data_IF_588440859613
#
_entry.id   IF_588440859613
#
_cell.length_a   1.000
_cell.length_b   1.000
_cell.length_c   1.000
_cell.angle_alpha   90.00
_cell.angle_beta   90.00
_cell.angle_gamma   90.00
#
_symmetry.space_group_name_H-M   'P 1'
#
loop_
_entity.id
_entity.type
_entity.pdbx_description
1 polymer ?
#
# COMPACT_ATOMS: atom_id res chain seq x y z
N UNK A 1 2.63 -21.33 12.62
CA UNK A 1 3.87 -20.43 11.23
C UNK A 1 2.40 -19.09 11.46
N UNK A 2 2.48 -18.02 11.33
CA UNK A 2 1.85 -16.89 11.15
C UNK A 2 1.68 -17.01 10.04
N UNK A 3 0.34 -17.36 9.61
CA UNK A 3 0.11 -17.23 8.00
C UNK A 3 0.12 -15.95 7.43
N UNK A 4 0.95 -15.25 6.55
CA UNK A 4 0.81 -14.13 6.68
C UNK A 4 -0.38 -13.52 5.20
N UNK A 5 -1.67 -13.18 5.60
CA UNK A 5 -2.64 -13.02 5.07
C UNK A 5 -2.50 -11.70 4.04
N UNK A 6 -1.79 -12.36 2.94
CA UNK A 6 -0.99 -11.19 1.45
C UNK A 6 -0.88 -12.06 0.72
N UNK A 7 -1.81 -11.91 -0.67
CA UNK A 7 -2.05 -12.14 -1.68
C UNK A 7 -0.72 -11.32 -2.44
N UNK A 8 0.49 -12.11 -2.02
CA UNK A 8 1.85 -11.74 -3.79
C UNK A 8 1.03 -12.29 -4.96
N UNK A 9 1.72 -10.92 -5.53
CA UNK A 9 1.21 -10.94 -7.33
C UNK A 9 2.93 -11.41 -7.64
N UNK A 10 2.63 -12.00 -9.13
CA UNK A 10 4.22 -12.55 -9.74
C UNK A 10 5.08 -11.45 -9.53
N UNK A 11 6.23 -11.85 -9.82
CA UNK A 11 7.61 -11.44 -9.86
C UNK A 11 7.62 -10.30 -11.09
N UNK A 12 7.72 -8.95 -10.62
CA UNK A 12 7.60 -8.34 -12.24
C UNK A 12 6.83 -6.67 -11.89
N UNK A 13 7.07 -5.84 -12.48
CA UNK A 13 6.82 -4.51 -12.52
C UNK A 13 4.96 -4.12 -12.60
N UNK A 14 5.17 -3.38 -12.36
CA UNK A 14 2.91 -3.34 -11.91
C UNK A 14 3.09 -1.89 -12.35
N UNK A 15 3.33 -1.50 -13.53
CA UNK A 15 2.92 -0.74 -13.84
C UNK A 15 1.34 -0.06 -14.14
N UNK A 16 0.75 1.30 -13.99
CA UNK A 16 -0.73 1.26 -13.94
C UNK A 16 -1.94 0.18 -14.63
N UNK A 17 -1.73 0.18 -15.87
CA UNK A 17 -2.40 -0.54 -16.86
C UNK A 17 -2.84 -2.39 -16.46
N UNK A 18 -1.27 -2.60 -15.92
CA UNK A 18 -1.15 -3.94 -15.03
C UNK A 18 -2.67 -3.92 -13.53
N UNK A 19 -2.30 -3.21 -12.92
CA UNK A 19 -3.16 -3.38 -11.68
C UNK A 19 -4.47 -2.45 -11.74
N UNK A 20 -4.49 -1.66 -12.36
CA UNK A 20 -5.96 -1.02 -12.84
C UNK A 20 -6.98 -2.13 -12.93
N UNK A 21 -7.51 -3.09 -13.52
CA UNK A 21 -8.26 -3.77 -13.68
C UNK A 21 -8.28 -4.61 -12.05
N UNK A 22 -6.94 -5.07 -11.22
CA UNK A 22 -7.46 -5.85 -10.64
C UNK A 22 -8.16 -4.63 -9.08
N UNK A 23 -7.08 -3.12 -9.35
CA UNK A 23 -8.00 -2.22 -8.33
C UNK A 23 -9.34 -2.46 -8.59
N UNK A 24 -10.20 -1.57 -9.38
CA UNK A 24 -11.49 -1.71 -10.14
C UNK A 24 -12.07 -2.89 -9.36
N UNK A 25 -12.04 -4.17 -9.58
CA UNK A 25 -12.59 -5.06 -9.00
C UNK A 25 -12.24 -5.33 -7.50
N UNK A 26 -11.54 -4.62 -6.62
CA UNK A 26 -11.39 -4.95 -5.33
C UNK A 26 -11.99 -3.55 -5.19
N UNK A 27 -12.51 -2.75 -5.44
CA UNK A 27 -13.08 -1.55 -5.31
C UNK A 27 -14.05 -1.18 -5.65
N UNK A 28 -14.94 -2.11 -6.58
CA UNK A 28 -16.40 -2.27 -7.28
C UNK A 28 -17.40 -1.92 -6.35
N UNK A 29 -17.51 -2.47 -4.78
CA UNK A 29 -19.12 -2.60 -4.06
C UNK A 29 -19.06 -1.09 -3.58
N UNK A 30 -17.67 -0.51 -3.49
CA UNK A 30 -17.42 0.67 -2.71
C UNK A 30 -18.70 1.94 -3.05
N UNK A 31 -18.73 3.01 -2.59
CA UNK A 31 -19.64 4.18 -3.39
C UNK A 31 -18.78 4.62 -4.32
N UNK A 32 -19.10 5.31 -5.32
CA UNK A 32 -18.68 6.38 -6.64
C UNK A 32 -17.43 7.14 -6.19
N UNK A 33 -17.57 8.09 -5.04
CA UNK A 33 -16.34 8.90 -4.87
C UNK A 33 -15.50 8.02 -4.26
N UNK A 34 -15.45 7.11 -3.10
CA UNK A 34 -14.39 6.24 -2.49
C UNK A 34 -13.60 5.54 -3.71
N UNK A 35 -14.25 5.12 -4.51
CA UNK A 35 -14.01 4.15 -5.63
C UNK A 35 -12.67 5.11 -7.03
N UNK A 36 -13.28 6.46 -6.70
CA UNK A 36 -12.38 7.50 -7.67
C UNK A 36 -11.23 7.93 -6.74
N UNK A 37 -11.30 8.25 -5.71
CA UNK A 37 -10.37 8.59 -4.86
C UNK A 37 -9.28 7.36 -4.36
N UNK A 38 -10.11 6.23 -3.99
CA UNK A 38 -8.89 5.51 -4.33
C UNK A 38 -7.87 4.54 -5.28
N UNK A 39 -9.07 5.11 -6.50
CA UNK A 39 -8.41 4.31 -8.14
C UNK A 39 -7.07 5.64 -8.24
N UNK A 40 -7.76 6.68 -7.95
CA UNK A 40 -6.36 8.10 -8.58
C UNK A 40 -5.35 7.53 -7.50
N UNK A 41 -5.34 7.25 -5.92
CA UNK A 41 -3.51 7.04 -5.25
C UNK A 41 -2.99 5.93 -5.46
N UNK A 42 -4.19 4.60 -5.94
CA UNK A 42 -3.36 3.74 -6.90
C UNK A 42 -2.48 3.50 -7.84
N UNK A 43 -3.27 4.97 -9.01
CA UNK A 43 -2.39 5.08 -10.18
C UNK A 43 -1.25 5.80 -9.82
N UNK A 44 -1.26 6.58 -9.17
CA UNK A 44 -0.04 7.90 -8.70
C UNK A 44 1.17 6.81 -7.94
N UNK A 45 0.65 5.36 -7.01
CA UNK A 45 1.70 4.95 -6.38
C UNK A 45 2.34 4.06 -7.59
N UNK A 46 1.60 3.56 -8.10
CA UNK A 46 1.54 2.43 -9.52
C UNK A 46 2.66 3.28 -10.68
N UNK A 47 2.35 4.75 -10.76
CA UNK A 47 2.87 5.09 -12.05
C UNK A 47 4.92 5.25 -11.84
N UNK A 48 4.89 4.62 -10.40
CA UNK A 48 6.51 4.82 -9.84
C UNK A 48 6.83 3.39 -10.26
N UNK A 49 6.03 2.43 -10.70
CA UNK A 49 6.41 0.91 -11.34
C UNK A 49 7.05 -0.04 -10.16
N UNK A 50 6.39 -0.21 -9.16
CA UNK A 50 6.78 -1.41 -8.18
C UNK A 50 7.06 -2.34 -8.77
N UNK A 51 7.78 -3.23 -8.33
CA UNK A 51 8.63 -4.21 -8.98
C UNK A 51 7.55 -5.68 -7.56
N UNK A 52 6.91 -5.16 -6.45
CA UNK A 52 6.47 -6.31 -5.92
C UNK A 52 5.15 -5.69 -5.81
N UNK A 53 4.00 -6.41 -5.59
CA UNK A 53 2.97 -6.19 -4.85
C UNK A 53 1.93 -7.24 -4.04
N UNK A 54 1.58 -6.50 -2.94
CA UNK A 54 0.74 -7.78 -2.24
C UNK A 54 -0.73 -7.02 -2.00
N UNK A 55 -1.53 -7.83 -1.93
CA UNK A 55 -3.28 -7.38 -1.18
C UNK A 55 -3.35 -7.96 0.06
N UNK A 56 -3.73 -7.29 0.65
CA UNK A 56 -3.71 -7.99 2.26
C UNK A 56 -5.25 -8.77 2.08
N UNK A 57 -5.48 -9.90 2.63
CA UNK A 57 -6.74 -10.52 3.24
C UNK A 57 -7.15 -10.94 4.57
N UNK A 58 -8.14 -11.30 4.81
CA UNK A 58 -8.35 -11.50 6.31
C UNK A 58 -8.20 -10.16 6.87
N UNK A 59 -8.31 -9.67 8.03
CA UNK A 59 -7.94 -8.93 8.71
C UNK A 59 -7.08 -7.42 8.31
N UNK A 60 -6.65 -8.04 7.10
CA UNK A 60 -5.65 -6.84 6.32
C UNK A 60 -6.23 -6.75 4.61
N UNK A 61 -7.48 -6.99 4.70
CA UNK A 61 -7.96 -7.11 3.39
C UNK A 61 -8.34 -5.39 2.73
N UNK A 62 -7.87 -4.80 3.52
CA UNK A 62 -8.19 -2.95 3.26
C UNK A 62 -6.68 -2.60 2.30
N UNK A 63 -5.52 -3.44 3.19
CA UNK A 63 -4.63 -3.02 2.65
C UNK A 63 -3.46 -3.74 1.21
N UNK A 64 -3.09 -2.71 0.70
CA UNK A 64 -2.32 -3.30 -0.44
C UNK A 64 -0.21 -2.79 -0.45
N UNK A 65 0.38 -3.45 -0.29
CA UNK A 65 1.43 -3.07 -0.24
C UNK A 65 2.36 -2.92 -1.77
N UNK A 66 3.35 -2.12 -2.18
CA UNK A 66 3.69 -1.51 -3.40
C UNK A 66 5.57 -1.06 -2.82
N UNK A 67 6.08 -2.86 -3.23
CA UNK A 67 7.68 -2.60 -2.86
C UNK A 67 7.87 -2.34 -3.83
N UNK A 68 9.45 -1.63 -4.06
CA UNK A 68 10.33 -1.24 -4.33
C UNK A 68 11.34 -1.86 -3.91
N UNK A 69 12.19 -3.41 -4.61
CA UNK A 69 12.71 -4.21 -3.50
C UNK A 69 14.28 -3.55 -3.51
N UNK A 70 14.84 -3.30 -4.89
CA UNK A 70 16.16 -2.42 -5.12
C UNK A 70 16.46 -1.24 -4.20
N UNK A 71 15.31 -0.24 -3.47
CA UNK A 71 15.55 0.57 -2.89
C UNK A 71 15.43 0.34 -0.89
N UNK A 72 14.71 -1.70 -1.27
CA UNK A 72 14.23 -1.48 0.19
C UNK A 72 13.11 -0.72 0.74
N UNK A 73 12.16 -0.11 -0.14
CA UNK A 73 11.35 0.54 0.53
C UNK A 73 9.66 -0.34 0.30
N UNK A 74 8.95 -0.37 1.24
CA UNK A 74 7.32 -0.43 1.01
C UNK A 74 6.30 0.08 1.73
N UNK A 75 5.34 0.49 0.53
CA UNK A 75 4.52 1.45 0.47
C UNK A 75 2.84 0.81 0.85
N UNK A 76 3.04 0.96 2.25
CA UNK A 76 1.30 0.45 2.75
C UNK A 76 0.09 1.29 2.67
N UNK A 77 -0.71 0.97 1.71
CA UNK A 77 -1.59 2.18 0.89
C UNK A 77 -2.62 1.15 1.40
N UNK A 78 -3.71 2.02 2.22
CA UNK A 78 -4.98 1.52 2.38
C UNK A 78 -6.57 2.10 1.89
N UNK A 79 -7.32 1.10 1.35
CA UNK A 79 -8.63 1.58 1.06
C UNK A 79 -9.53 2.24 1.27
N UNK A 80 -9.46 2.16 2.79
CA UNK A 80 -10.61 2.69 4.16
C UNK A 80 -9.56 4.17 3.55
N UNK A 81 -11.01 5.20 3.61
CA UNK A 81 -10.84 6.73 3.92
C UNK A 81 -10.22 6.98 5.35
N UNK A 82 -9.66 8.03 5.87
CA UNK A 82 -9.07 8.43 6.62
C UNK A 82 -7.60 8.01 7.54
N UNK A 83 -7.49 6.91 6.51
CA UNK A 83 -5.63 6.31 6.51
C UNK A 83 -5.13 7.18 6.72
N UNK A 84 -3.71 6.66 6.85
CA UNK A 84 -2.63 7.04 6.31
C UNK A 84 -1.90 5.95 5.40
N UNK A 85 -0.76 6.67 4.68
CA UNK A 85 0.37 5.77 3.96
C UNK A 85 1.14 5.67 5.46
N UNK A 86 1.50 4.13 5.20
CA UNK A 86 2.81 3.59 5.96
C UNK A 86 3.74 3.36 5.01
N UNK A 87 5.26 3.38 5.13
CA UNK A 87 6.49 3.08 4.53
C UNK A 87 7.18 2.45 5.35
N UNK A 88 7.67 1.48 5.23
CA UNK A 88 8.61 0.60 6.17
C UNK A 88 9.66 0.17 5.42
N UNK A 89 10.80 -0.71 5.50
CA UNK A 89 12.20 -1.24 4.90
C UNK A 89 11.84 -2.75 4.76
N UNK A 90 13.30 -3.17 4.97
CA UNK A 90 13.23 -4.60 4.69
C UNK A 90 12.25 -5.41 5.44
N UNK A 91 12.35 -5.02 6.83
CA UNK A 91 11.41 -5.33 8.11
C UNK A 91 9.71 -5.85 7.84
N UNK A 92 9.16 -5.29 6.49
CA UNK A 92 7.64 -4.93 5.81
C UNK A 92 6.75 -6.42 6.41
N UNK A 93 8.00 -7.47 6.23
CA UNK A 93 6.68 -8.78 6.22
C UNK A 93 6.56 -8.81 7.51
N UNK A 94 7.74 -8.42 8.67
CA UNK A 94 7.17 -8.75 10.13
C UNK A 94 6.43 -7.57 10.31
N UNK A 95 6.95 -6.40 10.23
CA UNK A 95 5.89 -5.22 10.87
C UNK A 95 4.77 -5.23 10.23
N UNK A 96 4.25 -6.18 9.42
CA UNK A 96 2.89 -6.39 9.13
C UNK A 96 2.43 -7.03 9.37
N UNK A 97 2.55 -7.36 10.49
CA UNK A 97 2.10 -8.52 11.33
C UNK A 97 1.35 -7.99 12.36
N UNK A 98 2.05 -6.57 12.88
CA UNK A 98 1.67 -5.76 14.23
C UNK A 98 0.21 -5.52 13.68
N UNK A 99 -0.58 -4.79 14.95
CA UNK A 99 -1.11 -4.22 14.87
C UNK A 99 -0.85 -2.33 14.74
N UNK A 100 -1.57 -1.71 14.25
CA UNK A 100 -1.65 -0.73 13.69
C UNK A 100 -1.20 0.58 15.13
N UNK A 101 -1.87 -0.51 16.17
CA UNK A 101 -1.02 0.72 17.37
C UNK A 101 0.57 0.02 18.21
N UNK A 102 0.81 -1.06 17.84
CA UNK A 102 2.04 -1.86 18.36
C UNK A 102 3.36 -1.05 16.49
N UNK A 103 2.85 -0.76 15.67
CA UNK A 103 3.39 0.17 14.69
C UNK A 103 3.86 1.80 15.33
N UNK A 104 2.77 2.22 15.71
CA UNK A 104 3.10 4.06 16.33
C UNK A 104 3.39 3.95 17.25
N UNK A 105 3.35 2.83 18.49
CA UNK A 105 3.75 2.97 19.57
C UNK A 105 5.36 2.46 19.89
N UNK A 106 5.85 1.93 19.09
CA UNK A 106 7.31 1.80 19.00
C UNK A 106 7.62 2.20 17.74
N UNK A 107 6.97 3.03 16.93
CA UNK A 107 7.63 3.95 16.10
C UNK A 107 8.53 3.28 14.74
N UNK A 108 7.95 1.85 14.21
CA UNK A 108 8.38 1.19 13.17
C UNK A 108 7.79 1.52 12.13
N UNK A 109 7.88 2.31 11.39
CA UNK A 109 7.37 2.81 10.37
C UNK A 109 8.73 3.96 10.01
N UNK A 110 9.08 3.73 8.77
CA UNK A 110 9.93 4.68 8.06
C UNK A 110 9.48 6.35 7.78
N UNK A 111 8.11 6.55 7.21
CA UNK A 111 7.20 7.18 7.21
C UNK A 111 5.84 7.29 7.58
N UNK A 112 5.00 8.08 8.16
CA UNK A 112 3.63 8.03 7.78
C UNK A 112 2.99 9.13 7.52
N UNK A 113 2.59 9.25 6.14
CA UNK A 113 2.29 10.30 4.99
C UNK A 113 0.31 9.99 5.20
N UNK A 114 -0.22 11.33 5.90
CA UNK A 114 -1.86 11.63 5.88
C UNK A 114 -2.05 12.04 4.28
N UNK A 115 -3.18 11.78 4.02
CA UNK A 115 -3.34 11.72 2.64
C UNK A 115 -4.35 13.08 2.77
N UNK A 116 -3.44 14.31 2.57
CA UNK A 116 -3.62 15.72 2.74
C UNK A 116 -3.24 16.37 1.40
N UNK A 117 -3.08 17.34 0.81
CA UNK A 117 -2.30 18.45 0.17
C UNK A 117 -0.94 17.93 0.25
N UNK A 118 -0.30 17.74 -0.85
CA UNK A 118 1.17 17.16 -1.43
C UNK A 118 1.87 15.93 -0.75
N UNK A 119 0.90 15.04 -0.66
CA UNK A 119 1.03 13.53 0.13
C UNK A 119 1.76 12.93 -1.51
N UNK A 120 1.68 13.41 -2.33
CA UNK A 120 2.75 12.81 -3.34
C UNK A 120 3.83 13.01 -3.25
N UNK A 121 4.12 14.09 -3.06
CA UNK A 121 5.74 14.96 -2.80
C UNK A 121 6.15 14.43 -1.76
N UNK A 122 5.71 13.97 -0.89
CA UNK A 122 6.31 13.58 0.71
C UNK A 122 6.52 11.98 0.28
N UNK A 123 5.70 11.57 -0.30
CA UNK A 123 5.99 10.07 -0.67
C UNK A 123 6.98 9.81 -1.73
N UNK A 124 6.89 10.63 -2.55
CA UNK A 124 7.57 10.11 -3.64
C UNK A 124 9.12 10.74 -3.41
N UNK A 125 9.50 11.51 -2.25
CA UNK A 125 10.39 12.39 -2.13
C UNK A 125 11.23 11.08 -1.33
N UNK A 126 10.51 9.83 -1.15
CA UNK A 126 11.70 8.55 -0.13
C UNK A 126 12.03 7.55 -1.28
N UNK A 127 11.35 7.65 -2.06
CA UNK A 127 11.75 6.83 -3.82
C UNK A 127 13.07 7.63 -4.39
#
# INVERSE_FOLDING_TARGET
MIRLNWKVLPKGEYPWGKLEPIVKQRVAGMSVNNRMIITNRFEKISSKKPDFVAFGAGGFSDYTVFGFQQKSIYILESMRTGNAIYVFEKDWEELSKLTKKEILDNDLHKARIIHKENWERELFGLL
#
